data_IF_299651565891
#
_entry.id   IF_299651565891
#
_cell.length_a   1.000
_cell.length_b   1.000
_cell.length_c   1.000
_cell.angle_alpha   90.00
_cell.angle_beta   90.00
_cell.angle_gamma   90.00
#
_symmetry.space_group_name_H-M   'P 1'
#
loop_
_entity.id
_entity.type
_entity.pdbx_description
1 polymer ?
#
# COMPACT_ATOMS: atom_id res chain seq x y z
N UNK A 1 -29.66 7.72 1.82
CA UNK A 1 -29.43 6.40 1.53
C UNK A 1 -29.26 6.28 3.12
N UNK A 2 -30.04 4.86 3.35
CA UNK A 2 -29.99 4.28 4.76
C UNK A 2 -28.42 3.32 5.04
N UNK A 3 -27.73 3.03 5.90
CA UNK A 3 -26.51 2.35 6.18
C UNK A 3 -26.57 0.72 5.34
N UNK A 4 -28.10 0.18 5.32
CA UNK A 4 -28.60 -0.65 4.95
C UNK A 4 -28.32 -0.97 2.99
N UNK A 5 -28.73 0.49 2.95
CA UNK A 5 -28.61 0.38 0.76
C UNK A 5 -27.40 0.95 0.37
N UNK A 6 -26.56 1.34 1.30
CA UNK A 6 -25.07 1.17 1.17
C UNK A 6 -24.33 -0.02 1.10
N UNK A 7 -24.27 -1.11 2.28
CA UNK A 7 -24.33 -2.04 2.28
C UNK A 7 -25.00 -3.05 1.13
N UNK A 8 -26.12 -2.76 0.80
CA UNK A 8 -26.78 -3.80 0.07
C UNK A 8 -26.45 -3.44 -1.72
N UNK A 9 -25.87 -2.34 -1.76
CA UNK A 9 -25.02 -1.66 -3.23
C UNK A 9 -24.07 -2.35 -3.53
N UNK A 10 -22.60 -2.52 -2.19
CA UNK A 10 -21.45 -2.92 -2.34
C UNK A 10 -21.60 -4.52 -2.52
N UNK A 11 -22.47 -5.24 -1.89
CA UNK A 11 -23.12 -6.17 -1.91
C UNK A 11 -23.10 -7.11 -2.90
N UNK A 12 -24.20 -5.73 -4.09
CA UNK A 12 -24.65 -5.96 -5.29
C UNK A 12 -23.22 -5.83 -6.24
N UNK A 13 -22.36 -5.00 -6.34
CA UNK A 13 -21.71 -4.91 -7.23
C UNK A 13 -20.07 -4.88 -7.08
N UNK A 14 -19.70 -5.51 -5.49
CA UNK A 14 -18.58 -5.89 -5.39
C UNK A 14 -17.84 -7.32 -5.13
N UNK A 15 -16.68 -7.32 -4.92
CA UNK A 15 -16.31 -8.72 -5.67
C UNK A 15 -16.46 -9.72 -4.00
N UNK A 16 -16.81 -8.77 -3.17
CA UNK A 16 -16.51 -9.97 -2.21
C UNK A 16 -15.31 -10.49 -1.34
N UNK A 17 -14.57 -10.16 -2.08
CA UNK A 17 -13.01 -10.09 -1.22
C UNK A 17 -12.95 -10.01 0.05
N UNK A 18 -13.86 -9.27 0.62
CA UNK A 18 -13.27 -8.95 2.13
C UNK A 18 -14.88 -9.30 3.20
N UNK A 19 -14.95 -9.46 4.40
CA UNK A 19 -16.17 -8.99 4.89
C UNK A 19 -16.42 -8.20 5.99
N UNK A 20 -16.52 -6.97 5.48
CA UNK A 20 -16.54 -5.57 6.33
C UNK A 20 -17.53 -6.16 7.66
N UNK A 21 -17.32 -5.12 8.67
CA UNK A 21 -17.82 -4.99 9.85
C UNK A 21 -19.55 -3.96 9.19
N UNK A 22 -21.05 -4.16 9.38
CA UNK A 22 -21.92 -3.84 9.07
C UNK A 22 -22.05 -2.02 9.47
N UNK A 23 -20.64 -1.50 9.26
CA UNK A 23 -20.85 0.10 9.48
C UNK A 23 -20.16 0.33 8.39
N UNK A 24 -21.17 1.79 8.30
CA UNK A 24 -20.73 2.58 6.38
C UNK A 24 -20.57 3.93 7.27
N UNK A 25 -18.96 3.99 7.17
CA UNK A 25 -17.82 5.24 7.59
C UNK A 25 -18.13 6.14 6.55
N UNK A 26 -18.58 7.45 7.04
CA UNK A 26 -18.30 8.60 6.40
C UNK A 26 -18.02 10.11 6.46
N UNK A 27 -16.86 9.80 7.66
CA UNK A 27 -16.61 10.86 7.99
C UNK A 27 -15.44 10.37 9.58
N UNK A 28 -14.24 10.90 9.22
CA UNK A 28 -12.95 11.07 10.18
C UNK A 28 -12.31 12.21 10.43
N UNK A 29 -12.08 12.20 11.22
CA UNK A 29 -11.24 13.69 12.52
C UNK A 29 -10.41 12.88 13.61
N UNK A 30 -9.12 13.41 13.52
CA UNK A 30 -8.34 12.80 14.35
C UNK A 30 -8.52 11.35 14.47
N UNK A 31 -8.35 11.07 15.69
CA UNK A 31 -8.50 9.67 16.43
C UNK A 31 -10.01 9.01 16.18
N UNK A 32 -10.91 9.44 15.31
CA UNK A 32 -12.60 9.54 15.75
C UNK A 32 -12.65 9.28 14.36
N UNK A 33 -13.56 8.34 13.97
CA UNK A 33 -14.71 7.97 12.39
C UNK A 33 -16.02 8.08 13.02
N UNK A 34 -16.79 8.91 12.08
CA UNK A 34 -17.91 8.70 12.22
C UNK A 34 -19.25 7.58 11.33
N UNK A 35 -19.94 7.23 11.36
CA UNK A 35 -20.74 6.75 10.21
C UNK A 35 -21.86 7.54 9.78
N UNK A 36 -22.75 7.20 8.84
CA UNK A 36 -23.91 7.77 8.00
C UNK A 36 -24.84 8.10 9.23
N UNK A 37 -25.15 7.52 10.15
CA UNK A 37 -25.72 7.99 11.05
C UNK A 37 -25.48 9.37 11.74
N UNK A 38 -24.17 9.42 11.66
CA UNK A 38 -23.51 10.72 12.96
C UNK A 38 -22.66 10.12 14.30
N UNK A 39 -22.74 8.15 14.14
CA UNK A 39 -22.26 7.72 15.68
C UNK A 39 -20.98 7.76 15.30
N UNK A 40 -20.41 8.39 16.33
CA UNK A 40 -18.92 8.51 16.82
C UNK A 40 -18.20 7.25 17.05
N UNK A 41 -16.88 6.29 16.71
CA UNK A 41 -15.99 5.51 16.98
C UNK A 41 -14.85 6.03 17.28
N UNK A 42 -13.97 5.31 18.07
CA UNK A 42 -12.70 5.56 18.40
C UNK A 42 -12.02 4.66 16.77
N UNK A 43 -10.77 4.72 16.07
CA UNK A 43 -10.60 4.12 15.12
C UNK A 43 -8.72 3.67 15.98
N UNK A 44 -9.03 2.33 16.15
CA UNK A 44 -8.11 0.97 16.76
C UNK A 44 -7.01 1.06 15.92
N UNK A 45 -7.66 0.70 14.37
CA UNK A 45 -7.03 -0.33 13.16
C UNK A 45 -6.43 1.18 12.41
N UNK A 46 -6.72 2.02 12.35
CA UNK A 46 -5.76 3.55 11.72
C UNK A 46 -5.40 3.07 10.39
N UNK A 47 -6.52 2.37 9.34
CA UNK A 47 -6.09 1.39 8.19
C UNK A 47 -4.80 0.55 8.24
N UNK A 48 -4.89 -0.06 9.42
CA UNK A 48 -3.15 -0.91 9.13
C UNK A 48 -2.16 0.12 9.92
N UNK A 49 -2.38 1.11 10.03
CA UNK A 49 -1.47 1.92 10.62
C UNK A 49 -1.34 3.05 9.84
N UNK A 50 -1.41 3.31 8.49
CA UNK A 50 -1.64 4.25 7.34
C UNK A 50 -2.09 5.55 7.45
N UNK A 51 -3.20 5.70 8.57
CA UNK A 51 -3.13 6.39 8.86
C UNK A 51 -3.31 7.66 10.52
N UNK A 52 -1.28 7.16 10.59
CA UNK A 52 -0.98 7.09 12.18
C UNK A 52 -0.76 8.59 12.10
N UNK A 53 -1.16 9.48 11.69
CA UNK A 53 -1.20 11.44 11.40
C UNK A 53 -2.51 11.53 12.40
N UNK A 54 -3.53 10.53 12.28
CA UNK A 54 -5.16 11.08 12.37
C UNK A 54 -5.72 11.44 11.16
N UNK A 55 -6.73 11.09 11.30
CA UNK A 55 -8.08 11.82 9.73
C UNK A 55 -7.95 12.80 9.64
N UNK A 56 -7.80 13.54 8.52
CA UNK A 56 -8.07 14.38 8.00
C UNK A 56 -6.90 15.70 8.94
N UNK A 57 -5.82 15.08 9.13
CA UNK A 57 -5.01 16.47 9.42
C UNK A 57 -4.84 17.42 8.48
N UNK A 58 -5.06 18.45 9.29
CA UNK A 58 -5.31 19.57 8.31
C UNK A 58 -3.62 19.77 7.90
N UNK A 59 -2.73 19.89 7.89
CA UNK A 59 -1.30 20.05 7.35
C UNK A 59 -1.54 19.30 6.14
N UNK A 60 -1.93 17.82 6.22
CA UNK A 60 -1.66 16.82 5.04
C UNK A 60 -2.91 17.26 4.08
N UNK A 61 -4.09 17.60 4.43
CA UNK A 61 -4.91 18.17 3.62
C UNK A 61 -4.62 19.34 3.00
N UNK A 62 -4.24 20.26 3.77
CA UNK A 62 -3.59 21.64 3.03
C UNK A 62 -2.62 21.13 2.08
N UNK A 63 -1.44 20.48 1.97
CA UNK A 63 -0.57 20.27 1.57
C UNK A 63 -1.03 19.05 -0.18
N UNK A 64 -1.97 18.61 0.13
CA UNK A 64 -2.51 17.14 -1.20
C UNK A 64 -2.85 18.79 -1.83
N UNK A 65 -4.41 19.44 -1.18
CA UNK A 65 -4.89 20.42 -1.99
C UNK A 65 -4.49 21.04 -2.48
N UNK A 66 -3.41 22.27 -2.22
CA UNK A 66 -2.22 23.12 -2.68
C UNK A 66 -1.86 22.37 -4.22
N UNK A 67 -1.18 21.46 -3.60
CA UNK A 67 0.11 20.77 -4.92
C UNK A 67 -1.16 20.01 -5.65
N UNK A 68 -2.42 19.48 -5.76
CA UNK A 68 -3.31 19.11 -6.44
C UNK A 68 -3.75 20.28 -7.42
N UNK A 69 -4.07 21.51 -6.91
CA UNK A 69 -4.44 22.57 -7.92
C UNK A 69 -3.38 22.84 -8.64
N UNK A 70 -2.13 22.50 -8.47
CA UNK A 70 -0.65 23.11 -9.37
C UNK A 70 -0.50 21.77 -10.23
N UNK A 71 -0.49 20.45 -9.86
CA UNK A 71 0.21 19.96 -10.48
C UNK A 71 0.12 18.35 -10.54
N UNK A 72 -0.98 18.11 -10.81
CA UNK A 72 -2.04 16.57 -10.16
C UNK A 72 -0.77 15.50 -10.20
N UNK A 73 -0.46 15.03 -11.47
CA UNK A 73 0.47 13.56 -12.11
C UNK A 73 1.12 14.77 -13.61
N UNK A 74 2.80 13.70 -13.55
CA UNK A 74 3.25 13.64 -14.33
C UNK A 74 3.76 12.59 -14.86
N UNK A 75 4.37 12.36 -16.27
CA UNK A 75 5.28 11.18 -16.26
C UNK A 75 6.36 11.08 -16.16
N UNK A 76 6.80 10.19 -15.68
CA UNK A 76 8.37 10.19 -15.02
C UNK A 76 9.46 10.39 -16.15
N UNK A 77 8.95 10.44 -17.76
CA UNK A 77 9.58 11.59 -18.75
C UNK A 77 9.98 12.64 -18.20
N UNK A 78 9.75 13.33 -17.32
CA UNK A 78 9.84 14.97 -16.73
C UNK A 78 10.58 14.78 -15.47
N UNK A 79 11.59 15.62 -15.16
CA UNK A 79 11.31 15.88 -13.66
C UNK A 79 10.44 16.79 -13.57
N UNK A 80 10.01 16.85 -11.76
CA UNK A 80 9.52 17.51 -10.90
C UNK A 80 10.35 18.13 -9.73
N UNK A 81 10.16 19.21 -9.46
CA UNK A 81 10.30 19.94 -8.33
C UNK A 81 10.30 19.46 -7.45
N UNK A 82 9.31 18.65 -6.84
CA UNK A 82 9.35 17.85 -5.29
C UNK A 82 9.92 16.46 -5.26
N UNK A 83 10.09 15.71 -6.36
CA UNK A 83 10.84 14.70 -6.70
C UNK A 83 12.10 14.21 -6.22
N UNK A 84 13.06 14.92 -6.41
CA UNK A 84 14.44 14.87 -5.90
C UNK A 84 14.55 15.12 -4.70
N UNK A 85 13.65 16.43 -4.43
CA UNK A 85 14.10 16.60 -2.52
C UNK A 85 13.03 15.91 -1.87
N UNK A 86 12.46 14.56 -2.50
CA UNK A 86 11.32 13.92 -1.53
C UNK A 86 12.78 12.83 -1.02
N UNK A 87 13.29 11.91 -2.65
CA UNK A 87 13.89 11.15 -2.47
C UNK A 87 15.39 11.75 -1.42
N UNK A 88 15.62 12.36 -1.56
CA UNK A 88 16.70 13.24 -0.88
C UNK A 88 16.62 12.72 0.51
N UNK A 89 15.64 13.38 0.84
CA UNK A 89 14.82 13.56 2.31
C UNK A 89 14.66 11.79 3.00
N UNK A 90 14.36 10.98 1.96
CA UNK A 90 14.10 9.78 2.36
C UNK A 90 15.44 9.14 2.52
N UNK A 91 16.17 9.17 1.20
CA UNK A 91 17.32 8.75 1.69
C UNK A 91 18.46 9.39 2.87
N UNK A 92 18.59 9.99 3.32
CA UNK A 92 19.16 10.89 4.61
C UNK A 92 18.69 10.23 6.10
N UNK A 93 17.35 10.09 5.54
CA UNK A 93 16.20 9.13 6.78
C UNK A 93 16.73 8.33 7.28
N UNK A 94 16.56 7.38 6.35
CA UNK A 94 16.62 6.32 6.57
C UNK A 94 18.20 4.95 5.95
N UNK A 95 19.37 6.18 5.86
CA UNK A 95 20.50 5.77 5.52
C UNK A 95 20.81 4.92 4.34
N UNK A 96 20.21 5.61 3.34
CA UNK A 96 20.32 4.84 1.83
C UNK A 96 20.68 5.71 0.96
N UNK A 97 21.58 5.16 -0.08
CA UNK A 97 21.78 5.73 -1.15
C UNK A 97 21.44 6.84 -2.04
N UNK A 98 20.49 5.65 -2.76
CA UNK A 98 19.42 5.74 -3.46
C UNK A 98 17.84 5.28 -2.81
N UNK A 99 16.91 5.92 -3.74
CA UNK A 99 15.62 5.59 -3.62
C UNK A 99 14.70 5.25 -4.85
N UNK A 100 14.01 4.23 -4.72
CA UNK A 100 12.95 3.80 -5.59
C UNK A 100 11.80 4.28 -5.28
N UNK A 101 10.66 5.01 -5.48
CA UNK A 101 9.60 5.19 -5.37
C UNK A 101 8.40 4.37 -6.33
N UNK A 102 7.56 3.37 -5.63
CA UNK A 102 6.59 2.80 -6.21
C UNK A 102 5.02 3.51 -5.89
N UNK A 103 4.24 2.76 -6.24
CA UNK A 103 2.87 3.20 -6.28
C UNK A 103 1.88 2.07 -5.40
N UNK A 104 2.52 0.99 -4.91
CA UNK A 104 1.97 0.40 -3.81
C UNK A 104 3.20 -0.39 -3.34
N UNK A 105 2.84 -1.45 -1.67
CA UNK A 105 3.57 -1.69 -1.26
C UNK A 105 4.38 -2.88 -1.80
N UNK A 106 3.17 -3.84 -2.40
CA UNK A 106 3.70 -4.88 -3.27
C UNK A 106 4.94 -4.09 -4.64
N UNK A 107 4.37 -3.77 -5.40
CA UNK A 107 5.22 -3.05 -6.45
C UNK A 107 6.82 -2.79 -5.72
N UNK A 108 6.49 -2.49 -4.56
CA UNK A 108 8.14 -2.35 -3.93
C UNK A 108 8.69 -3.34 -3.34
N UNK A 109 7.75 -4.22 -2.84
CA UNK A 109 8.42 -5.44 -2.96
C UNK A 109 8.72 -6.67 -3.93
N UNK A 110 8.36 -6.82 -5.39
CA UNK A 110 8.49 -7.17 -6.20
C UNK A 110 10.04 -6.98 -6.68
N UNK A 111 9.68 -5.45 -6.57
CA UNK A 111 10.88 -4.41 -7.56
C UNK A 111 12.59 -4.72 -6.34
N UNK A 112 12.19 -5.15 -5.35
CA UNK A 112 13.08 -5.46 -4.09
C UNK A 112 13.73 -6.78 -4.48
N UNK A 113 12.52 -8.04 -4.89
CA UNK A 113 13.10 -9.04 -5.44
C UNK A 113 13.65 -9.17 -6.49
N UNK A 114 13.29 -8.18 -7.85
CA UNK A 114 14.01 -8.56 -9.19
C UNK A 114 15.36 -7.58 -8.84
N UNK A 115 15.85 -6.88 -8.06
CA UNK A 115 17.04 -6.10 -7.62
C UNK A 115 17.78 -7.12 -7.21
N UNK A 116 17.34 -7.81 -5.75
CA UNK A 116 18.70 -8.75 -5.40
C UNK A 116 18.80 -10.01 -6.43
N UNK A 117 17.70 -10.62 -6.61
CA UNK A 117 17.96 -11.44 -7.88
C UNK A 117 19.14 -10.78 -9.20
N UNK A 118 18.99 -9.68 -9.83
CA UNK A 118 19.65 -9.33 -10.55
C UNK A 118 21.17 -8.91 -9.95
N UNK A 119 21.05 -8.21 -8.92
CA UNK A 119 22.79 -8.64 -8.24
C UNK A 119 23.11 -9.68 -7.90
N UNK A 120 22.24 -10.81 -7.26
CA UNK A 120 22.90 -11.78 -7.06
C UNK A 120 23.69 -12.61 -8.61
N UNK A 121 22.90 -12.53 -9.51
CA UNK A 121 23.35 -12.93 -11.13
C UNK A 121 24.52 -12.23 -11.03
N UNK A 122 24.55 -10.96 -11.55
CA UNK A 122 25.78 -10.47 -11.90
C UNK A 122 26.51 -9.30 -11.30
N UNK A 123 26.69 -9.53 -9.62
CA UNK A 123 27.42 -9.29 -8.62
C UNK A 123 28.17 -10.17 -7.81
N UNK A 124 27.34 -10.92 -7.49
CA UNK A 124 27.48 -12.12 -6.99
C UNK A 124 28.16 -13.25 -7.26
N UNK A 125 28.03 -13.58 -9.01
CA UNK A 125 28.10 -14.85 -9.83
C UNK A 125 27.39 -15.71 -9.31
N UNK A 126 26.12 -15.90 -8.81
CA UNK A 126 25.33 -16.95 -8.45
C UNK A 126 24.69 -17.37 -9.78
N UNK A 127 24.51 -18.58 -10.25
CA UNK A 127 24.29 -19.54 -11.64
C UNK A 127 22.81 -19.04 -11.98
N UNK A 128 23.17 -18.62 -13.43
CA UNK A 128 21.48 -18.50 -13.90
C UNK A 128 20.04 -19.29 -13.09
N UNK A 129 19.08 -18.91 -12.57
CA UNK A 129 18.00 -19.38 -12.05
C UNK A 129 17.91 -20.25 -10.69
N UNK A 130 19.19 -20.01 -10.36
CA UNK A 130 19.38 -20.52 -8.87
C UNK A 130 19.33 -18.94 -7.69
N UNK A 131 19.23 -18.15 -7.72
CA UNK A 131 19.14 -17.29 -6.65
C UNK A 131 17.71 -17.59 -5.92
N UNK A 132 17.85 -17.27 -4.74
CA UNK A 132 16.87 -18.05 -3.41
C UNK A 132 16.46 -16.31 -2.29
N UNK A 133 14.89 -16.32 -2.42
CA UNK A 133 14.73 -14.99 -1.53
C UNK A 133 14.00 -16.07 -0.55
N UNK A 134 14.48 -15.51 0.86
CA UNK A 134 13.91 -16.17 1.97
C UNK A 134 13.09 -14.99 2.40
N UNK A 135 11.59 -15.67 2.92
CA UNK A 135 10.84 -15.08 3.50
C UNK A 135 10.44 -16.11 5.08
N UNK A 136 10.25 -15.04 5.79
CA UNK A 136 9.62 -15.34 7.10
C UNK A 136 7.81 -16.11 7.04
N UNK A 137 7.73 -17.27 7.92
CA UNK A 137 6.42 -17.78 7.72
C UNK A 137 5.40 -16.41 8.56
N UNK A 138 4.32 -16.99 7.71
CA UNK A 138 3.26 -16.18 8.38
C UNK A 138 3.61 -14.76 7.58
N UNK A 139 4.28 -14.27 6.55
CA UNK A 139 4.42 -13.13 5.82
C UNK A 139 3.09 -12.67 5.26
N UNK A 140 2.92 -11.48 5.20
CA UNK A 140 2.04 -10.84 4.22
C UNK A 140 2.61 -9.59 3.21
N UNK A 141 2.94 -9.60 2.28
CA UNK A 141 3.35 -8.65 1.66
C UNK A 141 2.24 -7.83 0.39
N UNK A 142 1.37 -8.69 -0.11
CA UNK A 142 0.71 -8.31 -1.17
C UNK A 142 -0.02 -9.38 -1.59
N UNK A 143 -0.55 -9.06 -2.60
CA UNK A 143 -1.89 -10.20 -3.32
C UNK A 143 -1.61 -10.18 -4.82
N UNK A 144 -0.11 -10.69 -5.69
CA UNK A 144 0.24 -10.71 -6.41
C UNK A 144 0.57 -12.06 -6.52
N UNK A 145 0.92 -12.64 -7.58
CA UNK A 145 1.23 -13.91 -7.78
C UNK A 145 2.66 -14.30 -7.54
N UNK A 146 3.62 -13.21 -7.55
CA UNK A 146 4.97 -13.19 -6.71
C UNK A 146 4.78 -12.71 -5.22
N UNK A 147 3.94 -12.54 -4.44
CA UNK A 147 3.60 -12.08 -3.10
C UNK A 147 2.71 -13.42 -3.01
N UNK A 148 1.50 -14.11 -3.39
CA UNK A 148 1.22 -14.98 -2.77
C UNK A 148 2.16 -16.39 -2.96
N UNK A 149 3.05 -16.00 -4.07
CA UNK A 149 4.18 -17.43 -4.26
C UNK A 149 4.79 -17.32 -3.00
N UNK A 150 5.44 -16.56 -1.79
CA UNK A 150 6.24 -16.36 -0.54
C UNK A 150 4.87 -16.68 0.51
N UNK A 151 3.63 -16.95 0.59
CA UNK A 151 2.65 -17.23 1.64
C UNK A 151 3.12 -18.72 2.09
N UNK A 152 2.66 -18.40 3.40
CA UNK A 152 2.80 -20.50 4.03
C UNK A 152 1.33 -20.14 4.27
N UNK A 153 0.10 -19.38 4.07
CA UNK A 153 -1.49 -19.14 4.26
C UNK A 153 -1.57 -20.35 2.77
N UNK A 154 -2.42 -21.15 3.01
CA UNK A 154 -3.24 -21.96 1.84
C UNK A 154 -4.37 -21.24 1.50
N UNK A 155 -4.63 -20.16 1.86
CA UNK A 155 -6.27 -19.58 1.48
C UNK A 155 -5.64 -18.57 0.68
N UNK A 156 -4.23 -18.10 0.79
CA UNK A 156 -3.96 -17.04 -0.46
C UNK A 156 -3.10 -17.60 -1.56
N UNK A 157 -2.40 -19.04 -1.29
CA UNK A 157 -2.24 -19.39 -2.25
C UNK A 157 -2.46 -20.59 -3.46
N UNK A 158 -3.74 -21.25 -2.94
CA UNK A 158 -4.47 -22.40 -3.43
C UNK A 158 -5.29 -22.04 -4.57
N UNK A 159 -4.86 -22.77 -5.83
CA UNK A 159 -5.82 -22.56 -6.88
C UNK A 159 -5.32 -20.84 -7.50
N UNK A 160 -3.80 -20.66 -7.04
CA UNK A 160 -3.01 -19.72 -8.21
C UNK A 160 -2.21 -19.84 -8.86
N UNK A 161 -2.02 -21.53 -8.61
CA UNK A 161 -0.12 -21.79 -9.50
C UNK A 161 -0.79 -22.06 -10.63
N UNK A 162 0.60 -21.98 -11.87
CA UNK A 162 1.94 -21.95 -10.73
C UNK A 162 2.46 -20.57 -10.66
N UNK A 163 3.72 -20.86 -9.94
CA UNK A 163 4.61 -19.99 -8.83
C UNK A 163 6.07 -20.01 -9.84
#
# INVERSE_FOLDING_TARGET
MTPQEYIDLESEFGAHNYHPLPVVLERGEGVHVYDVTGKKYLDFLSAYSAVNQGHCHPRLVKAISDQASRLTLSSRAFHTNLLGSTEKKLAEKFGYQKVLLMNTGVEAGESAIKLARKWAYEVKGVPANQAEIVFAEGNFWGRTIAAVSSSSDPSSYNNFGPF
#
